data_IF_197723365671
#
_entry.id   IF_197723365671
#
_cell.length_a   1.000
_cell.length_b   1.000
_cell.length_c   1.000
_cell.angle_alpha   90.00
_cell.angle_beta   90.00
_cell.angle_gamma   90.00
#
_symmetry.space_group_name_H-M   'P 1'
#
loop_
_entity.id
_entity.type
_entity.pdbx_description
1 polymer ?
#
# COMPACT_ATOMS: atom_id res chain seq x y z
N UNK A 1 13.61 15.75 15.08
CA UNK A 1 13.78 17.15 15.02
C UNK A 1 12.98 18.11 14.50
N UNK A 2 12.27 17.74 13.14
CA UNK A 2 10.88 18.76 12.75
C UNK A 2 9.93 18.58 13.86
N UNK A 3 9.65 17.73 14.97
CA UNK A 3 8.61 17.74 15.79
C UNK A 3 9.35 18.69 17.14
N UNK A 4 11.25 18.74 17.81
CA UNK A 4 11.26 18.79 18.66
C UNK A 4 11.33 17.85 19.56
N UNK A 5 10.99 16.81 19.22
CA UNK A 5 10.71 15.86 20.46
C UNK A 5 10.61 14.35 19.50
N UNK A 6 11.01 13.26 20.18
CA UNK A 6 10.55 11.80 19.71
C UNK A 6 9.28 11.64 19.30
N UNK A 7 8.50 11.02 18.28
CA UNK A 7 7.22 10.73 18.26
C UNK A 7 7.41 10.13 17.96
N UNK A 8 5.50 8.97 18.23
CA UNK A 8 5.28 7.29 17.96
C UNK A 8 4.15 7.21 17.55
N UNK A 9 3.74 6.17 16.60
CA UNK A 9 2.35 5.56 16.47
C UNK A 9 1.93 4.44 17.10
N UNK A 10 0.70 4.77 18.05
CA UNK A 10 0.08 3.54 18.48
C UNK A 10 -1.44 3.48 17.85
N UNK A 11 -1.78 2.38 17.20
CA UNK A 11 -2.57 2.21 16.40
C UNK A 11 -3.91 2.16 17.33
N UNK A 12 -3.46 1.18 18.24
CA UNK A 12 -4.76 1.11 19.72
C UNK A 12 -5.10 2.25 20.46
N UNK A 13 -4.66 3.53 20.56
CA UNK A 13 -4.71 4.77 21.60
C UNK A 13 -4.99 5.58 20.26
N UNK A 14 -6.11 6.06 20.81
CA UNK A 14 -6.58 7.84 20.39
C UNK A 14 -5.81 8.97 21.11
N UNK A 15 -5.12 9.74 20.20
CA UNK A 15 -5.11 10.13 18.85
C UNK A 15 -4.25 9.83 18.21
N UNK A 16 -3.23 8.50 18.24
CA UNK A 16 -2.82 7.81 18.00
C UNK A 16 -1.28 8.66 17.89
N UNK A 17 -0.53 9.76 18.00
CA UNK A 17 0.53 10.38 17.81
C UNK A 17 1.28 10.34 19.47
N UNK A 18 1.99 10.03 19.73
CA UNK A 18 2.02 10.47 21.09
C UNK A 18 3.93 10.36 21.67
N UNK A 19 4.19 11.41 22.40
CA UNK A 19 6.05 11.62 22.92
C UNK A 19 6.39 10.44 23.21
N UNK A 20 7.51 9.85 22.70
CA UNK A 20 8.28 8.57 22.43
C UNK A 20 9.42 9.56 23.77
N UNK A 21 8.75 9.48 24.94
CA UNK A 21 9.92 9.82 25.74
C UNK A 21 11.25 9.26 26.28
N UNK A 22 11.44 7.78 26.00
CA UNK A 22 12.88 7.31 26.26
C UNK A 22 13.30 7.20 24.62
N UNK A 23 12.77 8.13 23.67
CA UNK A 23 13.37 7.79 21.96
C UNK A 23 13.82 6.12 21.45
N UNK A 24 13.26 5.10 21.88
CA UNK A 24 12.94 3.44 21.60
C UNK A 24 12.24 3.55 20.27
N UNK A 25 11.56 4.22 19.64
CA UNK A 25 10.73 4.05 18.31
C UNK A 25 9.53 3.67 18.62
N UNK A 26 8.80 3.16 20.01
CA UNK A 26 8.09 2.34 20.21
C UNK A 26 7.22 3.12 21.42
N UNK A 27 5.75 3.41 20.77
CA UNK A 27 4.97 3.90 22.60
C UNK A 27 4.58 2.87 23.44
N UNK A 28 4.96 3.00 24.42
CA UNK A 28 4.69 1.71 25.59
C UNK A 28 3.09 2.04 25.87
N UNK A 29 3.09 1.49 26.95
CA UNK A 29 1.55 1.11 27.74
C UNK A 29 1.29 2.59 28.44
N UNK A 30 2.38 2.82 29.33
CA UNK A 30 2.61 4.12 29.67
C UNK A 30 2.26 5.60 29.04
N UNK A 31 3.37 5.77 27.62
CA UNK A 31 3.21 6.80 26.91
C UNK A 31 2.37 6.92 26.11
N UNK A 32 1.62 5.89 25.80
CA UNK A 32 0.14 5.72 25.09
C UNK A 32 -1.17 6.20 25.79
N UNK A 33 -0.76 7.52 26.90
CA UNK A 33 -2.01 7.95 27.18
C UNK A 33 -2.46 9.29 26.92
N UNK A 34 -3.69 9.57 26.52
CA UNK A 34 -3.59 11.02 26.12
C UNK A 34 -2.99 12.04 26.57
N UNK A 35 -2.80 12.11 27.86
CA UNK A 35 -2.08 13.46 28.31
C UNK A 35 -0.48 13.30 27.65
N UNK A 36 -0.11 12.20 27.03
CA UNK A 36 0.92 12.56 26.83
C UNK A 36 1.06 12.23 24.92
N UNK A 37 -0.19 12.57 24.75
CA UNK A 37 -0.38 12.96 23.16
C UNK A 37 0.66 14.28 22.50
N UNK A 38 1.25 13.59 21.40
CA UNK A 38 1.87 14.76 20.42
C UNK A 38 0.46 15.44 20.24
N UNK A 39 1.06 16.89 20.64
CA UNK A 39 -0.09 18.21 20.25
C UNK A 39 1.17 19.80 19.60
N UNK A 40 2.03 19.93 19.04
CA UNK A 40 2.60 20.75 18.82
C UNK A 40 2.70 20.34 17.39
N UNK A 41 1.91 20.24 16.87
CA UNK A 41 1.20 19.99 15.03
C UNK A 41 1.63 21.63 14.42
N UNK A 42 2.66 20.90 12.98
CA UNK A 42 3.01 21.55 11.94
C UNK A 42 2.24 21.28 10.50
N UNK A 43 1.93 22.35 9.93
CA UNK A 43 1.10 21.93 8.56
C UNK A 43 2.44 20.96 8.14
N UNK A 44 3.37 20.58 8.04
CA UNK A 44 4.51 19.50 7.21
C UNK A 44 4.21 18.44 8.50
N UNK A 45 4.36 18.45 9.41
CA UNK A 45 4.06 16.90 10.31
C UNK A 45 2.57 16.54 10.08
N UNK A 46 1.74 17.23 9.87
CA UNK A 46 0.47 16.79 9.99
C UNK A 46 0.33 16.18 8.42
N UNK A 47 0.89 16.58 7.52
CA UNK A 47 0.70 15.95 6.21
C UNK A 47 1.56 14.80 5.98
N UNK A 48 2.73 14.72 6.78
CA UNK A 48 3.76 13.43 6.74
C UNK A 48 2.95 12.12 7.82
N UNK A 49 2.74 12.93 9.09
CA UNK A 49 1.79 12.38 9.59
C UNK A 49 0.24 10.96 8.93
N UNK A 50 -0.39 12.09 8.54
CA UNK A 50 -1.60 12.03 7.46
C UNK A 50 -1.18 10.37 6.87
N UNK A 51 -0.18 10.67 5.94
CA UNK A 51 0.30 10.18 4.84
C UNK A 51 0.87 8.76 5.54
N UNK A 52 1.56 8.97 6.49
CA UNK A 52 1.90 7.44 7.36
C UNK A 52 0.80 6.75 7.75
N UNK A 53 -0.63 7.93 8.53
CA UNK A 53 -1.61 6.92 9.14
C UNK A 53 -2.32 6.12 7.82
N UNK A 54 -2.43 6.72 6.99
CA UNK A 54 -2.79 5.90 5.48
C UNK A 54 -2.56 4.86 4.89
N UNK A 55 -1.19 4.74 4.90
CA UNK A 55 -0.28 3.67 4.83
C UNK A 55 -0.65 2.37 5.55
N UNK A 56 -0.67 2.42 6.95
CA UNK A 56 -1.12 1.62 8.01
C UNK A 56 -2.74 1.32 8.09
N UNK A 57 -3.53 1.95 8.00
CA UNK A 57 -5.18 1.84 7.70
C UNK A 57 -5.36 1.14 6.72
N UNK A 58 -4.95 1.57 5.66
CA UNK A 58 -5.80 0.75 4.40
C UNK A 58 -4.46 -0.56 4.68
N UNK A 59 -5.43 -2.00 5.02
CA UNK A 59 -4.80 -3.19 4.68
C UNK A 59 -4.38 -3.76 3.22
N UNK A 60 -5.24 -3.25 2.49
CA UNK A 60 -4.74 -3.28 0.88
C UNK A 60 -4.27 -2.20 0.36
N UNK A 61 -3.05 -1.68 1.07
CA UNK A 61 -2.76 -0.23 0.34
C UNK A 61 -1.83 -1.01 -0.81
N UNK A 62 -1.09 -2.25 -0.88
CA UNK A 62 -0.64 -2.33 -1.62
C UNK A 62 -1.25 -3.16 -3.25
N UNK A 63 -2.81 -3.18 -3.49
CA UNK A 63 -3.45 -3.22 -4.75
C UNK A 63 -4.18 -1.94 -4.67
N UNK A 64 -4.91 -1.23 -3.27
CA UNK A 64 -5.86 -0.19 -3.43
C UNK A 64 -5.19 1.36 -4.25
N UNK A 65 -4.34 1.25 -4.47
CA UNK A 65 -3.02 2.14 -5.06
C UNK A 65 -1.41 2.40 -4.49
N UNK A 66 -1.12 1.00 -4.28
CA UNK A 66 0.66 1.11 -3.86
C UNK A 66 1.60 2.05 -4.37
N UNK A 67 1.12 2.02 -5.54
CA UNK A 67 2.00 3.26 -6.61
C UNK A 67 2.32 4.62 -5.76
N UNK A 68 0.71 4.95 -5.51
CA UNK A 68 0.31 6.26 -5.03
C UNK A 68 0.66 6.27 -2.94
N UNK A 69 0.92 5.65 -2.40
CA UNK A 69 1.03 4.90 -1.57
C UNK A 69 2.55 5.64 -1.03
N UNK A 70 3.20 4.78 -1.73
CA UNK A 70 4.77 4.99 -2.39
C UNK A 70 5.27 6.35 -2.06
N UNK A 71 4.78 6.86 -3.23
CA UNK A 71 4.58 8.38 -3.72
C UNK A 71 4.21 9.46 -2.53
N UNK A 72 3.32 9.11 -1.99
CA UNK A 72 2.57 9.82 -0.40
C UNK A 72 4.04 9.77 0.41
N UNK A 73 4.53 8.52 1.04
CA UNK A 73 5.85 8.33 1.91
C UNK A 73 7.19 9.42 1.40
N UNK A 74 7.30 8.51 0.57
CA UNK A 74 8.39 9.28 -0.18
C UNK A 74 8.78 10.71 -0.30
N UNK A 75 7.47 11.45 -0.42
CA UNK A 75 7.50 12.70 -0.91
C UNK A 75 7.27 13.38 0.96
N UNK A 76 6.65 12.86 1.73
CA UNK A 76 6.66 13.26 2.95
C UNK A 76 8.06 13.42 3.88
N UNK A 77 8.72 12.43 3.38
CA UNK A 77 10.23 12.00 3.98
C UNK A 77 11.04 13.28 3.17
N UNK A 78 11.21 13.57 1.86
CA UNK A 78 11.42 14.75 1.31
C UNK A 78 11.28 16.31 1.76
N UNK A 79 9.67 16.31 2.36
CA UNK A 79 9.32 17.32 2.48
C UNK A 79 10.07 17.64 4.32
N UNK A 80 10.30 16.41 4.87
CA UNK A 80 10.47 16.54 6.21
C UNK A 80 12.49 16.77 6.04
N UNK A 81 13.08 16.41 5.35
CA UNK A 81 14.16 16.41 5.15
C UNK A 81 14.68 17.90 4.71
N UNK A 82 13.59 18.75 4.15
CA UNK A 82 14.05 20.38 4.58
C UNK A 82 13.68 20.79 5.01
N UNK A 83 13.50 20.17 6.45
CA UNK A 83 13.57 20.74 8.17
C UNK A 83 14.23 20.78 8.82
N UNK A 84 15.44 19.15 8.56
CA UNK A 84 16.33 19.07 9.34
C UNK A 84 17.63 18.88 9.40
N UNK A 85 18.56 18.77 10.29
CA UNK A 85 19.67 19.33 9.98
C UNK A 85 20.64 17.99 9.44
N UNK A 86 20.34 16.42 9.44
CA UNK A 86 21.01 15.58 9.36
C UNK A 86 19.76 15.01 8.18
N UNK A 87 19.56 14.86 6.83
CA UNK A 87 18.58 14.74 6.06
C UNK A 87 18.50 12.70 5.83
N UNK A 88 17.33 12.29 5.82
CA UNK A 88 17.59 10.72 5.98
C UNK A 88 17.82 10.71 4.39
N UNK A 89 18.72 9.92 4.20
CA UNK A 89 19.12 9.08 2.85
C UNK A 89 18.29 8.38 1.96
N UNK A 90 17.86 9.03 1.11
CA UNK A 90 16.73 8.70 -0.12
C UNK A 90 17.64 7.94 -1.31
N UNK A 91 18.86 7.90 -1.53
CA UNK A 91 19.48 7.63 -2.45
C UNK A 91 18.49 5.83 -2.88
N UNK A 92 18.89 4.78 -1.72
CA UNK A 92 18.41 3.75 -2.63
C UNK A 92 16.54 3.59 -2.29
N UNK A 93 16.27 4.58 -2.13
CA UNK A 93 14.34 4.62 -2.07
C UNK A 93 14.00 4.97 -3.41
N UNK A 94 12.66 4.48 -3.80
CA UNK A 94 12.24 4.73 -5.11
C UNK A 94 11.31 5.10 -5.09
N UNK A 95 10.90 6.79 -5.51
CA UNK A 95 9.60 7.42 -5.74
C UNK A 95 8.64 6.75 -6.34
N UNK A 96 8.77 6.19 -7.66
CA UNK A 96 8.25 5.49 -9.04
C UNK A 96 8.56 3.97 -9.02
N UNK A 97 7.84 2.82 -8.96
CA UNK A 97 7.89 1.61 -9.29
C UNK A 97 7.72 1.75 -10.61
N UNK A 98 8.44 1.06 -11.26
CA UNK A 98 8.13 0.65 -13.10
C UNK A 98 7.44 -0.30 -13.18
N UNK A 99 7.05 -1.32 -12.39
CA UNK A 99 6.05 -2.56 -12.01
C UNK A 99 6.80 -3.23 -13.07
N UNK A 100 6.39 -5.15 -13.78
CA UNK A 100 7.37 -5.65 -13.40
C UNK A 100 7.05 -5.86 -15.02
N UNK A 101 6.72 -4.51 -15.72
CA UNK A 101 6.83 -4.94 -17.40
C UNK A 101 7.67 -3.71 -17.17
N UNK A 102 8.61 -2.96 -16.33
CA UNK A 102 9.59 -2.09 -16.73
C UNK A 102 10.44 -2.30 -18.35
N UNK A 103 10.26 -0.73 -18.87
CA UNK A 103 10.90 -0.69 -20.39
C UNK A 103 10.46 -1.64 -21.40
N UNK A 104 9.14 -2.50 -21.03
CA UNK A 104 8.85 -2.98 -22.24
C UNK A 104 7.44 -2.51 -22.26
N UNK A 105 7.58 -1.76 -23.54
CA UNK A 105 6.25 -1.12 -24.31
C UNK A 105 5.41 -1.89 -24.49
N UNK A 106 6.21 -3.36 -25.50
CA UNK A 106 5.61 -4.53 -26.37
C UNK A 106 4.90 -5.25 -25.47
N UNK A 107 4.96 -5.56 -24.29
CA UNK A 107 4.13 -6.48 -23.41
C UNK A 107 2.92 -5.67 -22.98
N UNK A 108 2.69 -4.23 -23.20
CA UNK A 108 1.60 -3.88 -22.97
C UNK A 108 0.65 -3.86 -23.92
N UNK A 109 1.16 -3.45 -25.16
CA UNK A 109 0.68 -3.56 -26.56
C UNK A 109 0.44 -4.74 -27.30
N UNK A 110 0.51 -6.36 -26.59
CA UNK A 110 -0.09 -7.15 -27.03
C UNK A 110 -2.01 -7.45 -26.68
N UNK A 111 -2.51 -6.45 -25.47
CA UNK A 111 -3.47 -6.38 -25.24
C UNK A 111 -4.26 -5.52 -26.40
N UNK A 112 -3.32 -4.90 -26.30
CA UNK A 112 -4.06 -3.71 -27.78
C UNK A 112 -3.87 -4.13 -29.20
N UNK A 113 -2.98 -5.14 -29.70
CA UNK A 113 -3.59 -5.89 -30.94
C UNK A 113 -4.21 -6.92 -30.84
N UNK A 114 -4.39 -7.75 -30.09
CA UNK A 114 -5.23 -8.86 -29.84
C UNK A 114 -6.57 -8.78 -29.41
N UNK A 115 -7.14 -7.80 -28.34
CA UNK A 115 -8.13 -6.97 -27.99
C UNK A 115 -8.47 -8.38 -26.73
N UNK A 116 -7.51 -8.96 -26.29
CA UNK A 116 -8.31 -9.75 -25.32
C UNK A 116 -6.63 -9.75 -24.13
N UNK A 117 -6.99 -10.14 -23.20
CA UNK A 117 -5.97 -9.94 -22.46
C UNK A 117 -5.28 -12.12 -22.24
N UNK A 118 -4.13 -12.13 -22.41
CA UNK A 118 -3.80 -13.41 -22.15
C UNK A 118 -4.25 -14.53 -20.89
N UNK A 119 -4.55 -15.47 -21.22
CA UNK A 119 -4.90 -16.43 -19.96
C UNK A 119 -3.99 -16.43 -18.81
N UNK A 120 -2.49 -16.23 -19.23
CA UNK A 120 -1.72 -16.22 -17.63
C UNK A 120 -1.81 -15.22 -17.14
N UNK A 121 -2.06 -14.01 -17.82
CA UNK A 121 -2.65 -12.47 -17.17
C UNK A 121 -3.86 -11.93 -16.87
N UNK A 122 -4.76 -12.93 -17.22
CA UNK A 122 -5.95 -12.57 -16.69
C UNK A 122 -6.61 -12.29 -15.02
N UNK A 123 -5.62 -13.17 -14.09
CA UNK A 123 -6.13 -13.38 -13.32
C UNK A 123 -5.54 -11.84 -12.31
N UNK A 124 -5.45 -11.28 -13.02
CA UNK A 124 -4.96 -9.74 -12.60
C UNK A 124 -5.42 -8.80 -12.76
N UNK A 125 -5.70 -8.83 -14.62
CA UNK A 125 -5.74 -7.81 -15.45
C UNK A 125 -7.24 -7.99 -16.02
N UNK A 126 -8.10 -8.69 -15.27
CA UNK A 126 -9.93 -8.32 -15.55
C UNK A 126 -10.44 -8.89 -14.82
N UNK A 127 -11.52 -8.16 -14.52
CA UNK A 127 -12.67 -8.03 -12.95
C UNK A 127 -12.97 -9.81 -12.48
N UNK A 128 -12.97 -10.61 -13.76
CA UNK A 128 -13.73 -11.95 -13.93
C UNK A 128 -12.42 -12.95 -13.14
N UNK A 129 -11.23 -12.69 -13.99
CA UNK A 129 -10.48 -13.32 -13.84
C UNK A 129 -9.66 -14.01 -13.01
N UNK A 130 -9.84 -13.25 -11.53
CA UNK A 130 -9.15 -13.71 -9.85
C UNK A 130 -10.17 -14.56 -9.30
N UNK A 131 -11.49 -14.11 -9.52
CA UNK A 131 -12.97 -14.91 -8.76
C UNK A 131 -13.16 -16.21 -9.69
N UNK A 132 -12.49 -16.68 -10.83
CA UNK A 132 -13.16 -17.25 -11.29
C UNK A 132 -12.16 -18.25 -11.69
N UNK A 133 -10.64 -18.18 -11.18
CA UNK A 133 -9.62 -18.74 -11.05
C UNK A 133 -9.45 -19.55 -9.24
N UNK A 134 -9.70 -18.88 -8.70
CA UNK A 134 -10.14 -19.07 -7.10
C UNK A 134 -11.26 -19.93 -7.01
N UNK A 135 -12.25 -20.07 -7.73
CA UNK A 135 -13.73 -20.81 -7.19
C UNK A 135 -13.61 -21.85 -8.32
N UNK A 136 -12.92 -21.87 -9.13
CA UNK A 136 -13.03 -23.24 -10.40
C UNK A 136 -11.97 -23.39 -10.81
N UNK A 137 -10.42 -22.92 -9.93
CA UNK A 137 -9.53 -23.25 -10.74
C UNK A 137 -9.06 -23.23 -12.57
N UNK A 138 -10.19 -22.37 -12.78
CA UNK A 138 -10.06 -21.77 -14.17
C UNK A 138 -9.26 -20.80 -14.32
N UNK A 139 -8.51 -21.08 -15.81
CA UNK A 139 -7.92 -19.61 -16.21
C UNK A 139 -8.36 -19.50 -17.64
N UNK A 140 -8.74 -18.06 -17.96
CA UNK A 140 -9.73 -17.81 -19.09
C UNK A 140 -9.47 -16.64 -19.80
N UNK A 141 -8.99 -16.22 -20.85
CA UNK A 141 -8.89 -15.16 -22.15
C UNK A 141 -10.15 -13.93 -21.86
N UNK A 142 -10.19 -12.73 -22.24
CA UNK A 142 -10.80 -11.81 -21.63
C UNK A 142 -10.46 -10.77 -22.35
N UNK A 143 -11.67 -9.67 -23.04
CA UNK A 143 -11.66 -8.61 -23.58
C UNK A 143 -10.79 -7.53 -22.22
N UNK A 144 -9.84 -6.67 -22.49
CA UNK A 144 -8.95 -5.54 -21.82
C UNK A 144 -10.50 -5.14 -21.23
N UNK A 145 -10.32 -4.58 -19.53
CA UNK A 145 -11.51 -4.24 -18.97
C UNK A 145 -10.33 -2.88 -18.31
N UNK A 146 -11.42 -1.70 -17.74
CA UNK A 146 -10.71 -0.95 -16.84
C UNK A 146 -10.13 -1.51 -15.90
N UNK A 147 -9.37 -2.08 -15.81
CA UNK A 147 -8.60 -2.90 -14.06
C UNK A 147 -9.47 -3.43 -13.98
N UNK A 148 -8.90 -3.94 -12.10
CA UNK A 148 -9.48 -4.41 -11.47
C UNK A 148 -10.62 -3.80 -10.48
N UNK A 149 -11.70 -4.41 -10.06
CA UNK A 149 -13.06 -3.59 -9.72
C UNK A 149 -13.21 -4.62 -7.97
N UNK A 150 -13.47 -3.57 -7.21
CA UNK A 150 -13.41 -4.37 -5.75
C UNK A 150 -13.72 -6.29 -5.54
N UNK A 151 -14.90 -6.42 -6.34
CA UNK A 151 -15.21 -7.51 -6.31
C UNK A 151 -14.55 -8.59 -7.21
N UNK A 152 -13.19 -8.01 -7.60
CA UNK A 152 -11.77 -8.96 -8.10
C UNK A 152 -11.56 -9.85 -6.94
N UNK A 153 -11.49 -9.03 -5.93
CA UNK A 153 -10.63 -9.37 -5.11
C UNK A 153 -11.54 -9.76 -3.46
N UNK A 154 -12.74 -9.04 -3.55
CA UNK A 154 -13.89 -8.70 -2.35
C UNK A 154 -15.24 -10.00 -3.02
N UNK A 155 -15.66 -10.83 -1.61
CA UNK A 155 -16.47 -11.87 -2.20
C UNK A 155 -17.61 -11.17 -1.78
N UNK A 156 -17.50 -10.65 -0.47
CA UNK A 156 -18.43 -9.35 0.05
C UNK A 156 -18.04 -8.01 0.30
N UNK A 157 -19.21 -7.38 -0.82
CA UNK A 157 -18.92 -5.64 -1.15
C UNK A 157 -19.45 -5.21 0.46
N UNK A 158 -20.50 -5.58 0.86
CA UNK A 158 -20.74 -4.63 2.21
C UNK A 158 -19.25 -4.87 3.74
N UNK A 159 -19.26 -6.12 3.94
CA UNK A 159 -18.11 -6.45 4.79
C UNK A 159 -16.65 -6.05 4.28
N UNK A 160 -16.42 -6.43 3.27
CA UNK A 160 -15.72 -6.19 2.53
C UNK A 160 -14.40 -7.56 2.69
N UNK A 161 -14.80 -8.79 3.15
CA UNK A 161 -14.46 -9.81 2.87
C UNK A 161 -13.73 -10.24 1.16
N UNK A 162 -12.45 -10.81 1.62
CA UNK A 162 -11.71 -11.32 0.84
C UNK A 162 -12.26 -13.35 0.34
N UNK A 163 -11.92 -13.44 -0.98
CA UNK A 163 -11.83 -14.84 -1.44
C UNK A 163 -10.70 -15.62 -0.19
N UNK A 164 -11.27 -16.51 0.11
CA UNK A 164 -10.22 -17.29 0.92
C UNK A 164 -10.52 -18.74 0.25
N UNK A 165 -9.02 -19.22 0.14
CA UNK A 165 -8.78 -20.39 -0.66
C UNK A 165 -8.08 -20.92 0.28
N UNK A 166 -8.06 -21.99 0.44
CA UNK A 166 -6.77 -23.25 1.11
C UNK A 166 -6.00 -23.33 0.53
N UNK A 167 -5.73 -23.71 -0.88
CA UNK A 167 -4.24 -23.60 -1.54
C UNK A 167 -4.13 -23.05 -2.83
N UNK A 168 -3.46 -22.63 -2.96
CA UNK A 168 -3.37 -21.62 -4.49
C UNK A 168 -2.16 -22.40 -5.01
N UNK A 169 -2.04 -23.18 -6.40
CA UNK A 169 -0.82 -24.00 -7.49
C UNK A 169 -0.24 -22.77 -7.69
N UNK A 170 0.94 -22.32 -7.88
CA UNK A 170 1.62 -21.25 -8.39
C UNK A 170 2.05 -21.92 -9.61
N UNK A 171 2.69 -21.08 -10.75
CA UNK A 171 3.10 -21.54 -12.18
C UNK A 171 4.02 -22.36 -11.89
N UNK A 172 4.72 -22.37 -10.61
CA UNK A 172 6.12 -23.41 -10.57
C UNK A 172 5.48 -24.52 -10.36
N UNK A 173 4.66 -24.78 -9.70
CA UNK A 173 3.92 -26.27 -9.82
C UNK A 173 3.79 -26.94 -7.76
N UNK A 174 4.39 -25.37 -7.19
CA UNK A 174 4.24 -25.47 -6.04
C UNK A 174 2.36 -25.18 -5.52
N UNK A 175 2.35 -26.03 -4.40
CA UNK A 175 1.02 -25.47 -3.98
C UNK A 175 1.09 -24.35 -2.40
#
# INVERSE_FOLDING_TARGET
EVAGTAIGYNPAAYPYFFIDTNANGTIEEDEGQFPNRFASWTPRLVKAAYNYQTSLKDPGAYVHGGKYIIQLLYDSIADLNEAIAEPVDQSAMRRIDSGHFAGSEEAFRHWDEEGVVPGNCTKCHTGAGLPMFLEEGVTISMPPSNGLACATCHDDLVEFTRYEVESVKFPSGAV
#
